data_IF_477477046574
#
_entry.id   IF_477477046574
#
_cell.length_a   1.000
_cell.length_b   1.000
_cell.length_c   1.000
_cell.angle_alpha   90.00
_cell.angle_beta   90.00
_cell.angle_gamma   90.00
#
_symmetry.space_group_name_H-M   'P 1'
#
loop_
_entity.id
_entity.type
_entity.pdbx_description
1 polymer ?
#
# COMPACT_ATOMS: atom_id res chain seq x y z
N UNK A 1 24.29 -33.81 -7.49
CA UNK A 1 24.06 -32.31 -7.49
C UNK A 1 22.34 -32.17 -7.44
N UNK A 2 21.52 -32.05 -6.24
CA UNK A 2 20.19 -32.09 -5.98
C UNK A 2 19.65 -31.17 -6.63
N UNK A 3 18.76 -31.43 -7.50
CA UNK A 3 18.05 -30.10 -8.78
C UNK A 3 17.24 -29.95 -7.64
N UNK A 4 17.02 -29.90 -6.36
CA UNK A 4 15.78 -29.55 -5.30
C UNK A 4 16.44 -28.33 -4.73
N UNK A 5 17.71 -28.77 -4.60
CA UNK A 5 18.39 -27.45 -3.62
C UNK A 5 18.87 -26.23 -4.66
N UNK A 6 19.41 -26.77 -5.82
CA UNK A 6 19.53 -25.65 -6.75
C UNK A 6 18.08 -24.54 -7.13
N UNK A 7 16.94 -25.06 -7.05
CA UNK A 7 15.82 -24.70 -7.13
C UNK A 7 15.49 -24.14 -6.23
N UNK A 8 16.04 -24.35 -4.75
CA UNK A 8 15.50 -23.20 -3.27
C UNK A 8 16.48 -22.45 -3.04
N UNK A 9 17.72 -22.59 -3.54
CA UNK A 9 19.04 -21.68 -3.70
C UNK A 9 18.29 -19.93 -4.86
N UNK A 10 18.08 -20.68 -6.01
CA UNK A 10 17.58 -19.35 -6.98
C UNK A 10 16.31 -19.05 -6.33
N UNK A 11 15.30 -19.85 -6.33
CA UNK A 11 13.96 -18.96 -5.70
C UNK A 11 14.59 -18.00 -4.39
N UNK A 12 15.38 -18.36 -3.29
CA UNK A 12 16.03 -17.48 -2.45
C UNK A 12 16.73 -16.36 -2.65
N UNK A 13 17.97 -16.14 -4.16
CA UNK A 13 18.16 -15.15 -4.59
C UNK A 13 16.99 -14.18 -5.22
N UNK A 14 16.34 -14.65 -5.70
CA UNK A 14 15.31 -14.27 -6.53
C UNK A 14 14.21 -13.09 -5.47
N UNK A 15 14.10 -13.32 -4.20
CA UNK A 15 13.42 -13.13 -3.35
C UNK A 15 14.25 -12.07 -2.62
N UNK A 16 15.69 -11.68 -2.93
CA UNK A 16 16.16 -10.77 -2.30
C UNK A 16 16.10 -9.56 -2.98
N UNK A 17 15.93 -8.40 -2.67
CA UNK A 17 15.91 -7.71 -3.41
C UNK A 17 17.26 -6.33 -2.86
N UNK A 18 18.12 -5.92 -3.92
CA UNK A 18 19.13 -5.49 -3.97
C UNK A 18 18.48 -3.90 -3.94
N UNK A 19 19.03 -2.88 -2.75
CA UNK A 19 18.57 -2.03 -2.38
C UNK A 19 19.42 -1.36 -3.62
N UNK A 20 18.86 -0.73 -4.82
CA UNK A 20 19.48 0.15 -5.18
C UNK A 20 19.17 1.76 -4.73
N UNK A 21 20.64 2.86 -4.40
CA UNK A 21 20.42 3.83 -3.97
C UNK A 21 19.21 4.75 -4.22
N UNK A 22 18.63 5.00 -5.51
CA UNK A 22 17.31 5.55 -5.62
C UNK A 22 15.98 4.67 -5.37
N UNK A 23 15.89 3.66 -4.73
CA UNK A 23 15.00 2.82 -4.33
C UNK A 23 15.02 3.12 -2.89
N UNK A 24 15.89 3.35 -2.31
CA UNK A 24 16.19 3.87 -1.11
C UNK A 24 15.74 5.52 -0.58
N UNK A 25 16.32 6.14 -1.34
CA UNK A 25 15.88 7.55 -1.54
C UNK A 25 14.59 7.70 -1.41
N UNK A 26 13.93 6.88 -2.75
CA UNK A 26 12.02 6.82 -2.45
C UNK A 26 11.56 6.37 -1.50
N UNK A 27 12.33 5.34 -0.61
CA UNK A 27 11.34 4.52 0.10
C UNK A 27 11.66 5.48 1.15
N UNK A 28 12.85 6.14 1.48
CA UNK A 28 13.15 7.09 2.66
C UNK A 28 12.06 8.72 2.79
N UNK A 29 11.80 8.66 1.45
CA UNK A 29 10.66 9.94 1.31
C UNK A 29 9.13 9.63 2.16
N UNK A 30 8.71 8.19 1.74
CA UNK A 30 7.71 8.09 1.84
C UNK A 30 7.29 7.82 3.74
N UNK A 31 8.39 6.90 3.84
CA UNK A 31 8.53 7.53 5.46
C UNK A 31 8.63 8.44 6.09
N UNK A 32 9.14 9.28 5.80
CA UNK A 32 9.18 10.80 6.27
C UNK A 32 8.22 11.73 6.29
N UNK A 33 7.28 10.94 5.18
CA UNK A 33 5.76 11.74 4.87
C UNK A 33 4.60 11.23 6.02
N UNK A 34 5.14 9.74 5.88
CA UNK A 34 4.25 9.29 6.84
C UNK A 34 4.25 9.39 8.39
N UNK A 35 5.74 9.40 8.56
CA UNK A 35 6.02 10.08 10.04
C UNK A 35 5.70 11.27 10.02
N UNK A 36 5.95 12.54 9.24
CA UNK A 36 4.98 13.90 9.44
C UNK A 36 3.74 13.83 9.63
N UNK A 37 3.27 12.63 8.82
CA UNK A 37 1.62 13.04 8.98
C UNK A 37 1.14 12.27 10.47
N UNK A 38 2.00 11.18 11.05
CA UNK A 38 1.65 11.31 11.85
C UNK A 38 2.17 11.83 13.20
N UNK A 39 2.97 12.57 13.22
CA UNK A 39 3.96 13.58 14.20
C UNK A 39 3.17 14.60 14.44
N UNK A 40 2.66 15.14 12.97
CA UNK A 40 2.43 16.96 13.01
C UNK A 40 0.74 16.92 12.46
N UNK A 41 0.61 16.11 12.25
CA UNK A 41 -0.75 15.87 10.99
C UNK A 41 -1.03 16.35 9.89
N UNK A 42 0.41 16.50 9.09
CA UNK A 42 0.33 17.23 8.03
C UNK A 42 0.86 16.23 6.81
N UNK A 43 -0.37 16.01 6.00
CA UNK A 43 -0.01 14.94 4.43
C UNK A 43 1.13 15.87 3.80
N UNK A 44 1.71 15.18 3.12
CA UNK A 44 2.49 15.11 1.89
C UNK A 44 2.49 14.47 0.87
N UNK A 45 2.16 14.66 -0.21
CA UNK A 45 1.63 14.18 -1.39
C UNK A 45 2.85 14.07 -2.34
N UNK A 46 3.13 12.44 -2.78
CA UNK A 46 4.62 12.45 -3.74
C UNK A 46 4.04 11.32 -4.88
N UNK A 47 4.79 11.66 -5.82
CA UNK A 47 4.95 11.20 -6.90
C UNK A 47 5.89 10.51 -7.34
N UNK A 48 6.08 8.99 -7.43
CA UNK A 48 6.99 8.13 -8.14
C UNK A 48 7.63 8.15 -9.25
N UNK A 49 7.88 8.53 -10.22
CA UNK A 49 8.08 7.91 -11.88
C UNK A 49 9.62 7.58 -12.30
N UNK A 50 9.23 6.88 -13.39
CA UNK A 50 10.48 6.16 -14.05
C UNK A 50 10.22 5.00 -14.41
N UNK A 51 10.75 4.43 -15.72
CA UNK A 51 10.78 3.19 -16.33
C UNK A 51 10.55 2.14 -16.23
N UNK A 52 9.53 1.55 -16.57
CA UNK A 52 9.25 -0.19 -16.09
C UNK A 52 10.89 -0.89 -16.08
N UNK A 53 10.63 -1.94 -14.77
CA UNK A 53 11.61 -2.55 -14.35
C UNK A 53 12.24 -1.59 -13.36
N UNK A 54 12.37 -0.55 -12.85
CA UNK A 54 13.40 0.87 -12.08
C UNK A 54 12.53 0.08 -10.30
N UNK A 55 12.18 -1.13 -9.90
CA UNK A 55 11.68 -1.50 -9.15
C UNK A 55 10.39 -0.70 -7.76
N UNK A 56 9.47 -0.10 -8.69
CA UNK A 56 8.66 0.94 -8.04
C UNK A 56 7.50 0.27 -7.15
N UNK A 57 7.09 -1.14 -8.24
CA UNK A 57 6.30 -2.48 -7.52
C UNK A 57 7.04 -2.84 -6.49
N UNK A 58 8.05 -3.20 -6.42
CA UNK A 58 8.95 -3.63 -5.16
C UNK A 58 9.39 -2.33 -3.67
N UNK A 59 9.16 -0.73 -4.27
CA UNK A 59 8.95 -0.13 -3.52
C UNK A 59 7.76 -0.18 -2.44
N UNK A 60 6.57 -0.21 -3.18
CA UNK A 60 5.42 -0.35 -3.05
C UNK A 60 5.38 -1.63 -1.81
N UNK A 61 5.92 -3.12 -2.06
CA UNK A 61 5.56 -4.07 -1.95
C UNK A 61 6.32 -3.79 -0.03
N UNK A 62 7.71 -3.24 -0.34
CA UNK A 62 8.70 -2.77 0.82
C UNK A 62 7.67 -2.42 2.21
N UNK A 63 7.53 -0.96 1.52
CA UNK A 63 6.45 -0.19 2.73
C UNK A 63 4.97 -0.82 3.35
N UNK A 64 4.77 -1.47 2.29
CA UNK A 64 3.47 -2.76 3.11
C UNK A 64 4.30 -3.67 3.90
N UNK A 65 5.70 -4.15 3.59
CA UNK A 65 5.88 -5.03 4.27
C UNK A 65 6.89 -4.42 5.68
N UNK A 66 6.67 -2.78 5.78
CA UNK A 66 7.37 -2.17 7.02
C UNK A 66 6.72 -1.24 7.33
N UNK A 67 5.08 -1.31 7.72
CA UNK A 67 3.87 -0.61 7.79
C UNK A 67 3.17 -1.53 8.19
N UNK A 68 2.84 -3.18 8.48
CA UNK A 68 1.54 -4.27 8.54
C UNK A 68 0.69 -3.87 9.40
N UNK A 69 -0.56 -4.37 9.07
CA UNK A 69 -1.48 -4.29 9.99
C UNK A 69 -1.61 -4.69 11.60
N UNK A 70 -1.97 -3.65 12.40
CA UNK A 70 -2.04 -4.07 13.74
C UNK A 70 -2.78 -4.92 14.66
N UNK A 71 -2.93 -6.01 15.12
CA UNK A 71 -4.20 -6.64 15.45
C UNK A 71 -4.18 -5.97 16.88
N UNK A 72 -5.16 -5.45 17.59
CA UNK A 72 -5.36 -4.96 18.67
C UNK A 72 -6.36 -5.51 19.13
N UNK A 73 -6.84 -6.26 20.52
CA UNK A 73 -8.06 -6.93 21.15
C UNK A 73 -9.42 -5.94 20.75
N UNK A 74 -9.11 -4.71 20.84
CA UNK A 74 -10.81 -4.08 20.27
C UNK A 74 -10.82 -3.70 18.82
N UNK A 75 -9.70 -3.64 17.85
CA UNK A 75 -9.62 -3.41 16.64
C UNK A 75 -8.31 -3.76 15.73
N UNK A 76 -8.66 -3.60 14.81
CA UNK A 76 -7.43 -3.81 13.21
C UNK A 76 -6.85 -2.11 13.01
N UNK A 77 -6.16 -2.15 13.31
CA UNK A 77 -5.02 -0.54 12.66
C UNK A 77 -4.51 -0.73 11.22
N UNK A 78 -4.83 -0.75 10.31
CA UNK A 78 -4.25 -0.39 8.98
C UNK A 78 -3.27 0.67 8.41
N UNK A 79 -2.02 1.03 8.94
CA UNK A 79 -1.57 1.95 9.02
C UNK A 79 -1.42 2.60 7.74
N UNK A 80 -0.96 1.60 6.43
CA UNK A 80 -0.79 2.10 5.43
C UNK A 80 -1.91 0.83 4.23
N UNK A 81 -2.54 1.52 3.43
CA UNK A 81 -3.18 1.09 2.43
C UNK A 81 -2.85 1.23 1.13
N UNK A 82 -2.67 -0.14 0.38
CA UNK A 82 -1.74 0.08 -0.52
C UNK A 82 -2.90 -0.57 -1.91
N UNK A 83 -3.35 0.05 -2.46
CA UNK A 83 -4.46 -0.13 -3.88
C UNK A 83 -3.62 -0.25 -5.16
N UNK A 84 -3.60 -0.92 -6.01
CA UNK A 84 -3.96 -0.84 -7.10
C UNK A 84 -4.73 -0.57 -8.00
N UNK A 85 -3.97 0.85 -9.32
CA UNK A 85 -5.12 1.41 -9.75
C UNK A 85 -5.26 0.56 -10.85
N UNK A 86 -6.82 0.25 -11.41
CA UNK A 86 -7.56 -0.38 -12.87
C UNK A 86 -7.29 0.27 -13.68
N UNK A 87 -6.68 -0.55 -14.55
CA UNK A 87 -6.32 -0.18 -16.01
C UNK A 87 -7.07 1.03 -16.98
N UNK A 88 -8.24 1.14 -16.72
CA UNK A 88 -9.56 2.20 -16.91
C UNK A 88 -10.20 2.90 -15.75
N UNK A 89 -8.98 4.03 -14.81
CA UNK A 89 -9.72 4.54 -13.66
C UNK A 89 -11.01 5.49 -13.99
N UNK A 90 -11.77 5.17 -13.06
CA UNK A 90 -12.78 5.89 -12.68
C UNK A 90 -13.02 6.29 -11.80
N UNK A 91 -13.78 7.45 -10.97
CA UNK A 91 -14.01 7.81 -9.86
C UNK A 91 -14.78 6.52 -9.18
N UNK A 92 -15.53 5.93 -9.95
CA UNK A 92 -16.41 4.49 -9.33
C UNK A 92 -15.93 3.70 -8.89
N UNK A 93 -14.65 2.96 -9.75
CA UNK A 93 -14.18 1.76 -9.87
C UNK A 93 -13.00 1.84 -9.01
N UNK A 94 -12.26 3.28 -8.98
CA UNK A 94 -11.03 3.36 -7.99
C UNK A 94 -11.55 3.29 -6.75
N UNK A 95 -12.90 4.11 -6.46
CA UNK A 95 -13.47 3.70 -4.94
C UNK A 95 -14.20 2.30 -4.65
N UNK A 96 -14.52 1.95 -5.44
CA UNK A 96 -14.80 -0.24 -5.19
C UNK A 96 -13.37 -0.40 -5.06
N UNK A 97 -12.29 -0.73 -5.91
CA UNK A 97 -11.30 -0.67 -5.28
C UNK A 97 -10.46 -0.51 -4.16
N UNK A 98 -10.39 0.35 -3.44
CA UNK A 98 -10.41 1.22 -2.09
C UNK A 98 -11.18 0.39 -1.23
N UNK A 99 -12.76 0.27 -1.07
CA UNK A 99 -13.82 -0.63 -0.35
C UNK A 99 -13.09 -1.70 -0.53
N UNK A 100 -13.09 -2.64 -1.72
CA UNK A 100 -12.80 -4.28 -1.79
C UNK A 100 -11.05 -4.49 -0.49
N UNK A 101 -10.48 -3.64 -0.50
CA UNK A 101 -8.97 -3.56 -0.16
C UNK A 101 -9.78 -3.29 1.29
N UNK A 102 -10.24 -2.44 1.55
CA UNK A 102 -10.40 -2.07 3.05
C UNK A 102 -11.65 -3.37 3.75
N UNK A 103 -12.26 -4.49 3.10
CA UNK A 103 -13.35 -5.73 3.50
C UNK A 103 -14.47 -5.21 3.29
N UNK A 104 -15.04 -4.48 2.51
CA UNK A 104 -16.34 -4.53 2.52
C UNK A 104 -17.11 -4.80 1.67
N UNK A 105 -18.04 -5.80 2.01
CA UNK A 105 -18.55 -7.05 1.77
C UNK A 105 -19.76 -6.21 0.07
N UNK A 106 -20.04 -5.02 0.46
CA UNK A 106 -21.18 -4.47 -0.57
C UNK A 106 -20.32 -3.49 -1.11
N UNK A 107 -18.85 -3.34 -1.72
CA UNK A 107 -17.91 -2.57 -2.17
C UNK A 107 -18.30 -2.06 -3.86
N UNK A 108 -19.42 -2.86 -4.47
CA UNK A 108 -19.72 -2.63 -5.50
C UNK A 108 -21.14 -1.47 -4.93
N UNK A 109 -21.97 -1.56 -4.57
CA UNK A 109 -23.48 -0.57 -4.09
C UNK A 109 -23.25 0.93 -3.57
N UNK A 110 -24.14 1.65 -4.59
CA UNK A 110 -24.06 3.00 -3.91
C UNK A 110 -23.83 3.49 -5.32
N UNK A 111 -24.11 4.79 -5.19
CA UNK A 111 -23.20 5.99 -6.50
C UNK A 111 -22.22 6.44 -5.76
N UNK A 112 -21.38 7.14 -6.23
CA UNK A 112 -19.87 7.25 -6.07
C UNK A 112 -19.76 7.91 -4.64
N UNK A 113 -20.69 9.03 -4.61
CA UNK A 113 -20.69 9.86 -3.29
C UNK A 113 -20.94 8.90 -2.18
N UNK A 114 -21.56 7.86 -1.92
CA UNK A 114 -21.60 6.21 -1.01
C UNK A 114 -21.03 5.98 -0.66
N UNK A 115 -20.07 5.48 -1.95
CA UNK A 115 -18.50 4.77 -1.85
C UNK A 115 -18.03 5.68 -1.25
N UNK A 116 -17.81 6.96 -1.17
CA UNK A 116 -16.21 7.71 -0.31
C UNK A 116 -17.04 8.26 0.97
N UNK A 117 -18.30 8.16 1.32
CA UNK A 117 -18.51 8.13 2.64
C UNK A 117 -17.87 7.17 3.03
N UNK A 118 -18.10 5.82 2.65
CA UNK A 118 -18.06 4.84 3.23
C UNK A 118 -16.25 4.44 3.92
N UNK A 119 -15.68 4.64 2.44
CA UNK A 119 -14.30 5.19 2.74
C UNK A 119 -14.00 5.58 3.87
N UNK A 120 -14.28 6.78 4.21
CA UNK A 120 -14.54 7.68 5.17
C UNK A 120 -14.85 7.12 6.66
N UNK A 121 -15.87 6.26 6.82
CA UNK A 121 -16.16 5.50 8.07
C UNK A 121 -15.21 4.48 7.86
N UNK A 122 -14.40 3.60 6.85
CA UNK A 122 -13.57 2.61 7.27
C UNK A 122 -12.36 3.21 7.80
N UNK A 123 -12.10 4.22 7.12
CA UNK A 123 -10.76 5.20 7.75
C UNK A 123 -10.63 4.89 9.07
N UNK A 124 -11.52 5.79 9.32
CA UNK A 124 -11.81 6.34 11.01
C UNK A 124 -11.91 5.16 11.66
N UNK A 125 -12.73 3.73 10.99
CA UNK A 125 -12.30 2.68 12.01
C UNK A 125 -11.12 2.04 12.42
N UNK A 126 -10.76 1.72 10.80
CA UNK A 126 -9.43 1.49 10.78
C UNK A 126 -7.93 2.05 11.20
N UNK A 127 -7.93 3.19 11.62
CA UNK A 127 -7.07 4.37 12.38
C UNK A 127 -5.92 3.97 10.84
N UNK A 128 -6.98 4.30 9.64
CA UNK A 128 -6.11 4.74 8.78
C UNK A 128 -5.67 5.97 8.73
N UNK A 129 -4.33 6.66 8.28
CA UNK A 129 -3.87 7.99 8.43
C UNK A 129 -4.82 8.98 7.29
N UNK A 130 -4.97 9.62 7.93
CA UNK A 130 -5.87 10.66 6.68
C UNK A 130 -5.08 11.60 5.56
N UNK A 131 -4.50 10.93 4.25
CA UNK A 131 -3.14 11.60 3.72
C UNK A 131 -4.36 12.91 3.02
#
# INVERSE_FOLDING_TARGET
MDKSLIHKTIAKIKQSVIIHPQLQQAYELIVNAYEMNCSVGIPQHLICVGDSGTGKSTLKEQIAKSFPPIVLEDRLILPVLVINTPPLPTVKNLAETVLIKLGDPLFHKGSAIDKTHRIHNFFNRLGVLKV
#
